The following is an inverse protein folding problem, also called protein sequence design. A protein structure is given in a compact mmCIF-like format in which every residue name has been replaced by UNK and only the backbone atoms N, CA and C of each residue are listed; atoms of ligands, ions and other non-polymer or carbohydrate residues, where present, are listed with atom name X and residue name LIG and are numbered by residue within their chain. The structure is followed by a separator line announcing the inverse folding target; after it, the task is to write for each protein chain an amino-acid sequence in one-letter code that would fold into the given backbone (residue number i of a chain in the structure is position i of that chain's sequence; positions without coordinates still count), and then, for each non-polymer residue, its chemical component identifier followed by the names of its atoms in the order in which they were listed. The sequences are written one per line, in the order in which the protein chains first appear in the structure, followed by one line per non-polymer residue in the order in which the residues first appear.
data_IF_808654166357
#
_entry.id   IF_808654166357
#
_cell.length_a   1.000
_cell.length_b   1.000
_cell.length_c   1.000
_cell.angle_alpha   90.00
_cell.angle_beta   90.00
_cell.angle_gamma   90.00
#
_symmetry.space_group_name_H-M   'P 1'
#
loop_
_entity.id
_entity.type
_entity.pdbx_description
1 polymer ?
#
# COMPACT_ATOMS: atom_id res chain seq x y z
N UNK A 1 -61.98 8.30 4.98
CA UNK A 1 -61.16 7.81 4.01
C UNK A 1 -59.79 8.86 4.35
N UNK A 2 -58.64 8.31 4.53
CA UNK A 2 -57.79 9.08 4.63
C UNK A 2 -57.31 9.88 5.29
N UNK A 3 -56.70 9.83 6.70
CA UNK A 3 -56.01 10.03 7.43
C UNK A 3 -54.39 10.51 6.40
N UNK A 4 -53.66 11.65 6.49
CA UNK A 4 -52.39 11.74 6.40
C UNK A 4 -51.57 12.57 7.20
N UNK A 5 -51.04 11.73 8.74
CA UNK A 5 -50.53 11.77 9.01
C UNK A 5 -49.06 12.40 8.08
N UNK A 6 -48.04 13.85 8.30
CA UNK A 6 -46.93 14.13 7.94
C UNK A 6 -46.06 13.71 8.99
N UNK A 7 -44.75 12.87 8.61
CA UNK A 7 -44.05 12.05 9.32
C UNK A 7 -42.66 12.99 9.12
N UNK A 8 -42.33 13.19 10.05
CA UNK A 8 -41.09 14.13 10.00
C UNK A 8 -39.98 12.82 10.48
N UNK A 9 -39.31 13.09 9.44
CA UNK A 9 -38.25 11.93 9.61
C UNK A 9 -36.83 12.58 9.71
N UNK A 10 -36.63 12.90 11.05
CA UNK A 10 -35.21 13.78 11.28
C UNK A 10 -34.01 12.66 10.80
N UNK A 11 -33.77 12.16 10.07
CA UNK A 11 -32.31 11.69 9.68
C UNK A 11 -31.58 11.90 10.57
N UNK A 12 -30.96 11.11 11.36
CA UNK A 12 -29.33 11.93 12.65
C UNK A 12 -28.38 11.32 11.33
N UNK A 13 -27.40 11.76 10.83
CA UNK A 13 -26.38 11.61 10.72
C UNK A 13 -25.79 11.04 11.72
N UNK A 14 -26.02 10.10 11.95
CA UNK A 14 -24.80 9.71 12.99
C UNK A 14 -23.58 8.88 12.76
N UNK A 15 -22.40 9.06 12.72
CA UNK A 15 -20.99 9.06 12.29
C UNK A 15 -20.85 7.25 12.31
N UNK A 16 -20.60 7.07 11.06
CA UNK A 16 -19.82 5.39 10.48
C UNK A 16 -18.58 5.37 12.10
N UNK A 17 -18.86 4.97 13.10
CA UNK A 17 -18.05 4.08 13.75
C UNK A 17 -17.99 2.63 13.46
N UNK A 18 -16.56 3.02 12.42
CA UNK A 18 -15.84 1.03 12.59
C UNK A 18 -15.92 1.30 13.94
N UNK A 19 -17.00 0.18 14.30
CA UNK A 19 -16.88 -1.00 15.20
C UNK A 19 -15.99 -2.05 14.48
N UNK A 20 -14.89 -1.72 14.18
CA UNK A 20 -13.75 -3.11 14.30
C UNK A 20 -13.90 -3.39 15.38
N UNK A 21 -14.12 -4.89 15.33
CA UNK A 21 -14.45 -5.75 16.48
C UNK A 21 -13.72 -6.02 17.18
N UNK A 22 -14.15 -5.36 18.89
CA UNK A 22 -13.31 -5.57 19.92
C UNK A 22 -13.36 -6.27 20.38
N UNK A 23 -12.30 -7.42 19.56
CA UNK A 23 -11.42 -8.57 20.46
C UNK A 23 -9.86 -8.76 19.89
N UNK A 24 -9.62 -7.75 18.72
CA UNK A 24 -8.63 -7.81 18.23
C UNK A 24 -7.28 -6.83 18.85
N UNK A 25 -7.28 -6.03 20.22
CA UNK A 25 -6.76 -5.19 20.82
C UNK A 25 -5.65 -5.39 21.33
N UNK A 26 -5.31 -6.68 22.38
CA UNK A 26 -4.82 -7.18 23.37
C UNK A 26 -3.24 -6.90 23.08
N UNK A 27 -2.99 -7.38 21.64
CA UNK A 27 -1.16 -7.47 21.33
C UNK A 27 -1.27 -6.34 20.03
N UNK A 28 -2.07 -5.45 19.48
CA UNK A 28 -1.75 -4.82 18.79
C UNK A 28 -1.49 -3.17 18.63
N UNK A 29 -0.05 -3.29 17.93
CA UNK A 29 0.28 -1.77 17.94
C UNK A 29 0.19 -1.49 16.27
N UNK A 30 0.09 0.38 16.04
CA UNK A 30 -0.01 0.41 15.10
C UNK A 30 0.30 2.23 15.36
N UNK A 31 1.27 2.61 13.54
CA UNK A 31 1.71 4.01 13.71
C UNK A 31 1.41 4.22 11.98
N UNK A 32 0.16 5.09 11.64
CA UNK A 32 -0.08 5.58 10.92
C UNK A 32 0.49 7.37 10.78
N UNK A 33 0.91 8.09 9.65
CA UNK A 33 0.79 9.33 8.78
C UNK A 33 0.21 10.18 9.54
N UNK A 34 0.98 11.23 10.42
CA UNK A 34 -0.32 12.40 11.03
C UNK A 34 -1.06 13.12 10.21
N UNK A 35 -1.89 13.73 10.62
CA UNK A 35 -2.81 14.61 10.16
C UNK A 35 -2.28 16.19 9.45
N UNK A 36 -2.43 16.05 7.92
CA UNK A 36 -1.78 16.98 7.11
C UNK A 36 -1.08 16.85 6.25
N UNK A 37 -0.67 15.45 6.22
CA UNK A 37 0.02 14.67 5.00
C UNK A 37 -0.75 14.46 3.72
N UNK A 38 -0.33 14.62 2.94
CA UNK A 38 -0.86 15.26 1.34
C UNK A 38 -1.10 13.58 0.70
N UNK A 39 0.09 12.79 0.87
CA UNK A 39 -0.30 11.51 0.57
C UNK A 39 0.63 10.62 1.71
N UNK A 40 -0.95 10.64 2.69
CA UNK A 40 -0.74 9.23 3.69
C UNK A 40 0.24 8.01 3.47
N UNK A 41 1.31 7.49 4.12
CA UNK A 41 1.67 6.13 4.42
C UNK A 41 0.57 4.92 4.72
N UNK A 42 0.68 4.19 4.34
CA UNK A 42 -0.14 2.95 4.78
C UNK A 42 -0.01 2.94 6.43
N UNK A 43 -0.38 2.22 7.30
CA UNK A 43 -0.40 2.14 8.57
C UNK A 43 0.86 0.96 8.48
N UNK A 44 2.02 1.36 9.64
CA UNK A 44 2.71 -0.27 10.38
C UNK A 44 1.61 -0.80 11.10
N UNK A 45 1.64 -1.69 10.85
CA UNK A 45 1.13 -2.89 12.09
C UNK A 45 1.87 -4.17 12.53
N UNK A 46 1.96 -4.13 13.89
CA UNK A 46 2.92 -5.47 14.52
C UNK A 46 1.88 -5.90 15.73
N UNK A 47 1.44 -7.18 15.87
CA UNK A 47 0.63 -7.58 16.86
C UNK A 47 1.14 -8.63 17.63
N UNK A 48 1.33 -8.68 18.63
CA UNK A 48 1.90 -9.91 19.76
C UNK A 48 0.84 -10.78 20.21
N UNK A 49 0.21 -11.53 19.96
CA UNK A 49 -0.75 -12.00 20.01
C UNK A 49 -0.50 -13.65 20.29
N UNK A 50 -1.15 -14.38 21.08
CA UNK A 50 -0.75 -16.10 21.26
C UNK A 50 0.37 -16.17 20.95
N UNK A 51 1.58 -15.93 21.25
CA UNK A 51 2.69 -16.42 21.45
C UNK A 51 3.73 -16.20 19.91
N UNK A 52 2.92 -15.02 19.20
CA UNK A 52 2.81 -14.88 17.62
C UNK A 52 3.52 -13.67 17.45
N UNK A 53 4.24 -13.03 16.68
CA UNK A 53 4.31 -11.76 16.40
C UNK A 53 4.19 -11.86 15.04
N UNK A 54 3.24 -11.17 14.96
CA UNK A 54 3.30 -10.66 12.88
C UNK A 54 3.25 -8.98 13.04
N UNK A 55 3.57 -8.83 11.36
CA UNK A 55 3.83 -8.04 10.92
C UNK A 55 2.91 -7.74 9.65
N UNK A 56 1.96 -6.72 9.50
CA UNK A 56 1.10 -6.38 8.23
C UNK A 56 1.43 -5.53 7.25
N UNK A 57 2.92 -5.71 6.49
CA UNK A 57 3.55 -4.93 5.51
C UNK A 57 2.31 -4.90 4.48
N UNK A 58 2.25 -3.19 4.19
CA UNK A 58 1.37 -2.42 3.20
C UNK A 58 2.37 -2.14 1.94
N UNK A 59 3.70 -2.41 2.05
CA UNK A 59 5.20 -1.95 1.07
C UNK A 59 5.49 -1.27 1.03
N UNK A 60 4.89 0.35 0.80
CA UNK A 60 5.14 1.55 1.71
C UNK A 60 5.04 1.43 2.54
N UNK A 61 5.54 1.10 3.90
CA UNK A 61 5.18 1.24 5.59
C UNK A 61 6.15 2.78 6.08
N UNK A 62 5.83 3.46 5.80
CA UNK A 62 7.10 4.81 6.20
C UNK A 62 7.92 5.08 5.97
N UNK A 63 8.90 4.33 4.85
CA UNK A 63 10.17 4.48 4.42
C UNK A 63 9.84 5.07 2.88
N UNK A 64 10.15 6.36 2.84
CA UNK A 64 10.26 6.89 1.59
C UNK A 64 11.61 6.80 1.04
N UNK A 65 12.48 5.98 1.11
CA UNK A 65 13.76 5.98 0.59
C UNK A 65 13.69 4.28 -0.39
N UNK A 66 12.55 3.89 -0.33
CA UNK A 66 12.27 2.50 -1.20
C UNK A 66 12.51 3.11 -3.30
N UNK A 67 13.96 2.56 -3.23
CA UNK A 67 14.38 3.18 -4.81
C UNK A 67 13.84 2.52 -5.82
N UNK A 68 12.32 2.22 -5.89
CA UNK A 68 11.92 1.94 -7.27
C UNK A 68 11.74 -0.17 -7.18
N UNK A 69 11.49 -0.20 -5.59
CA UNK A 69 11.83 -2.47 -5.52
C UNK A 69 10.88 -1.87 -4.78
N UNK A 70 10.53 -3.35 -4.42
CA UNK A 70 9.38 -4.18 -4.07
C UNK A 70 10.02 -4.45 -2.68
N UNK A 71 8.99 -4.15 -1.51
CA UNK A 71 9.33 -4.31 -0.31
C UNK A 71 8.86 -5.53 0.53
N UNK A 72 7.77 -6.10 0.15
CA UNK A 72 7.01 -7.14 0.68
C UNK A 72 5.68 -6.48 0.94
N UNK A 73 4.49 -7.15 0.71
CA UNK A 73 3.26 -7.09 0.77
C UNK A 73 2.47 -8.41 1.56
N UNK A 74 1.95 -7.95 2.90
CA UNK A 74 1.40 -8.87 2.83
C UNK A 74 1.47 -9.60 4.94
N UNK A 75 1.66 -10.76 5.47
CA UNK A 75 1.25 -10.68 6.78
C UNK A 75 2.35 -12.01 7.48
N UNK A 76 3.55 -11.24 7.86
CA UNK A 76 4.89 -12.26 7.63
C UNK A 76 5.23 -12.23 9.65
N UNK A 77 4.86 -14.09 9.89
CA UNK A 77 4.40 -14.19 11.67
C UNK A 77 6.28 -14.82 11.95
N UNK A 78 6.17 -14.62 13.09
CA UNK A 78 7.33 -15.56 14.12
C UNK A 78 6.92 -16.01 14.89
N UNK A 79 7.18 -16.89 16.24
CA UNK A 79 6.90 -17.28 17.40
C UNK A 79 7.79 -16.00 17.87
N UNK A 80 7.08 -15.74 18.94
CA UNK A 80 7.15 -14.70 20.17
C UNK A 80 8.49 -14.94 20.77
N UNK A 81 9.33 -14.12 20.80
CA UNK A 81 10.59 -14.17 21.56
C UNK A 81 11.01 -12.60 22.45
N UNK A 82 11.45 -13.12 23.66
CA UNK A 82 12.12 -11.80 23.94
C UNK A 82 13.09 -11.25 23.28
N UNK A 83 13.81 -11.61 22.18
CA UNK A 83 14.63 -11.03 21.07
C UNK A 83 13.74 -9.70 20.30
N UNK A 84 11.95 -10.30 19.76
CA UNK A 84 11.21 -9.70 19.14
C UNK A 84 10.39 -8.65 20.40
N UNK A 85 9.64 -9.62 21.31
CA UNK A 85 8.26 -8.91 21.86
C UNK A 85 9.16 -7.46 23.15
N UNK A 86 10.28 -7.84 23.77
CA UNK A 86 10.97 -6.98 24.23
C UNK A 86 11.15 -5.62 23.79
N UNK A 87 11.60 -5.31 22.72
CA UNK A 87 11.95 -3.95 21.62
C UNK A 87 10.34 -3.50 21.61
N UNK A 88 9.16 -4.10 20.91
CA UNK A 88 7.82 -3.72 21.32
C UNK A 88 7.16 -2.87 22.42
N UNK A 89 7.64 -3.54 23.59
CA UNK A 89 6.84 -3.76 24.74
C UNK A 89 7.63 -2.55 25.38
N UNK A 90 9.26 -2.16 25.32
CA UNK A 90 10.11 -1.29 25.35
C UNK A 90 8.97 0.28 24.85
N UNK A 91 8.94 0.15 23.92
CA UNK A 91 8.83 1.18 22.50
C UNK A 91 7.12 1.64 22.71
N UNK A 92 5.84 0.51 23.66
CA UNK A 92 4.61 1.02 23.83
C UNK A 92 5.00 1.10 25.65
N UNK A 93 5.71 1.20 26.28
CA UNK A 93 6.04 1.84 27.33
C UNK A 93 6.84 3.70 27.23
N UNK A 94 7.75 3.45 26.60
CA UNK A 94 7.83 4.96 26.38
C UNK A 94 7.07 6.00 26.12
N UNK A 95 6.03 5.43 24.86
CA UNK A 95 4.67 6.01 24.87
C UNK A 95 3.58 6.51 25.47
N UNK A 96 3.38 5.49 26.54
CA UNK A 96 2.67 5.34 27.61
C UNK A 96 2.93 6.10 28.73
N UNK A 97 4.37 6.89 28.90
CA UNK A 97 4.38 7.38 29.65
C UNK A 97 4.44 9.13 29.48
N UNK A 98 4.16 9.42 28.02
CA UNK A 98 4.37 10.71 27.40
C UNK A 98 2.72 11.16 27.90
N UNK A 99 2.89 12.80 27.97
CA UNK A 99 1.79 13.03 27.87
C UNK A 99 1.40 13.48 27.20
N UNK A 100 -0.36 13.25 26.70
CA UNK A 100 -1.02 13.68 25.85
C UNK A 100 -0.75 14.87 25.20
N UNK A 101 -0.59 15.73 26.05
CA UNK A 101 -0.59 17.45 26.01
C UNK A 101 0.06 18.15 24.90
N UNK A 102 0.85 17.27 24.35
CA UNK A 102 2.15 17.79 23.27
C UNK A 102 1.63 17.23 22.10
N UNK A 103 0.09 17.84 21.86
CA UNK A 103 -0.46 17.45 20.80
C UNK A 103 -0.39 18.74 19.93
N UNK A 104 -0.07 19.82 20.59
CA UNK A 104 -0.13 21.29 20.00
C UNK A 104 1.17 21.85 19.87
N UNK A 105 2.34 21.35 19.11
CA UNK A 105 3.05 22.30 18.73
C UNK A 105 3.20 22.71 17.38
N UNK A 106 2.85 24.11 18.15
CA UNK A 106 2.43 24.89 16.95
C UNK A 106 3.47 25.49 15.90
N UNK A 107 3.03 25.38 14.38
CA UNK A 107 3.96 25.62 13.09
C UNK A 107 4.99 23.71 12.90
N UNK A 108 4.27 23.08 13.26
CA UNK A 108 5.27 21.72 13.08
C UNK A 108 4.14 20.24 13.00
N UNK A 109 2.72 20.14 13.31
CA UNK A 109 2.15 19.24 12.71
C UNK A 109 2.58 17.76 13.53
N UNK A 110 1.40 17.34 13.77
CA UNK A 110 2.32 15.66 13.69
C UNK A 110 2.77 15.13 12.74
N UNK A 111 3.84 14.44 13.40
CA UNK A 111 4.53 13.47 11.82
C UNK A 111 4.00 12.49 11.67
N UNK A 112 3.29 11.74 12.75
CA UNK A 112 3.51 10.35 13.16
C UNK A 112 2.02 10.32 14.50
N UNK A 113 1.09 9.32 13.63
CA UNK A 113 0.23 9.03 14.94
C UNK A 113 0.58 7.27 15.44
N UNK A 114 0.48 7.43 16.88
CA UNK A 114 0.21 5.82 17.34
C UNK A 114 -1.19 5.26 17.90
N UNK A 115 -1.20 3.48 18.06
CA UNK A 115 -2.16 3.36 19.07
C UNK A 115 -2.08 2.14 19.11
N UNK A 116 -2.13 1.53 20.73
CA UNK A 116 -1.48 0.41 21.34
C UNK A 116 -2.41 0.24 22.24
N UNK A 117 -2.56 -1.19 22.69
CA UNK A 117 -2.99 -1.48 24.21
C UNK A 117 -2.16 -1.68 24.66
N UNK A 118 -1.84 -1.43 26.44
CA UNK A 118 -0.81 -2.02 27.42
C UNK A 118 -1.67 -2.43 28.81
N UNK A 119 -1.32 -3.35 29.19
CA UNK A 119 -2.12 -3.02 30.76
C UNK A 119 -3.36 -2.91 31.00
N UNK A 120 -4.23 -3.29 29.66
CA UNK A 120 -5.90 -2.72 29.68
C UNK A 120 -6.62 -1.81 29.38
N UNK A 121 -5.48 -1.12 29.01
CA UNK A 121 -5.78 0.48 28.82
C UNK A 121 -5.05 0.72 27.47
N UNK A 122 -5.82 1.51 26.81
CA UNK A 122 -5.67 2.01 25.38
C UNK A 122 -4.74 3.11 25.54
N UNK A 123 -3.86 3.24 24.73
CA UNK A 123 -3.12 4.71 24.37
C UNK A 123 -3.00 5.11 23.03
N UNK A 124 -3.59 6.19 22.77
CA UNK A 124 -3.45 7.02 21.35
C UNK A 124 -2.95 8.34 21.94
N UNK A 125 -2.10 8.71 20.40
CA UNK A 125 -1.49 9.88 20.34
C UNK A 125 -0.78 10.55 19.27
N UNK A 126 0.43 11.81 19.13
CA UNK A 126 0.59 11.54 18.22
C UNK A 126 2.44 11.90 18.98
N UNK A 127 3.35 12.12 17.85
CA UNK A 127 4.60 12.76 17.77
C UNK A 127 5.27 13.78 16.89
N UNK A 128 5.96 14.39 16.84
CA UNK A 128 6.81 15.26 15.79
C UNK A 128 8.33 14.85 15.92
N UNK A 129 9.00 14.18 14.84
CA UNK A 129 10.51 13.80 15.02
C UNK A 129 11.43 15.07 14.90
N UNK A 130 10.78 16.08 14.88
CA UNK A 130 11.44 17.80 15.25
C UNK A 130 11.89 17.84 16.65
N UNK A 131 10.71 17.59 17.12
CA UNK A 131 10.46 17.91 18.71
C UNK A 131 10.94 16.95 19.59
N UNK A 132 11.38 15.98 19.12
CA UNK A 132 11.37 14.31 20.00
C UNK A 132 12.48 13.37 19.72
N UNK A 133 13.11 14.05 20.10
CA UNK A 133 14.77 12.94 20.14
C UNK A 133 14.62 11.03 20.71
N UNK A 134 14.56 11.17 21.89
CA UNK A 134 14.12 9.80 21.91
C UNK A 134 12.90 9.06 21.94
N UNK A 135 12.09 9.76 20.96
CA UNK A 135 11.15 8.94 20.09
C UNK A 135 11.72 8.48 18.75
N UNK A 136 12.06 9.20 18.51
CA UNK A 136 13.06 9.01 16.68
C UNK A 136 13.76 8.05 17.11
N UNK A 137 14.75 7.93 17.98
CA UNK A 137 15.39 6.59 18.16
C UNK A 137 14.73 5.50 18.46
N UNK A 138 13.67 5.61 19.06
CA UNK A 138 12.73 4.37 18.95
C UNK A 138 12.02 3.50 18.11
N UNK A 139 11.38 4.68 17.38
CA UNK A 139 11.07 4.71 16.24
C UNK A 139 12.02 3.53 15.31
N UNK A 140 13.32 3.61 15.01
CA UNK A 140 14.05 2.74 14.01
C UNK A 140 14.03 1.40 14.36
N UNK A 141 13.79 1.21 15.66
CA UNK A 141 13.48 0.03 16.49
C UNK A 141 12.72 -0.64 16.08
N UNK A 142 11.51 0.17 16.03
CA UNK A 142 10.28 -0.57 15.01
C UNK A 142 10.72 -1.23 13.60
N UNK A 143 11.10 -0.04 12.78
CA UNK A 143 11.41 -0.27 11.39
C UNK A 143 12.93 -1.14 11.42
N UNK A 144 13.47 -1.49 12.48
CA UNK A 144 14.09 -3.03 12.48
C UNK A 144 13.57 -3.99 12.75
N UNK A 145 12.93 -3.79 13.42
CA UNK A 145 12.05 -5.01 13.99
C UNK A 145 10.93 -5.45 12.55
N UNK A 146 10.23 -4.74 11.51
CA UNK A 146 9.34 -4.62 10.77
C UNK A 146 10.38 -5.36 9.56
N UNK A 147 11.52 -4.97 9.11
CA UNK A 147 12.60 -5.22 8.50
C UNK A 147 13.12 -6.68 8.59
N UNK A 148 13.39 -7.16 9.74
CA UNK A 148 14.09 -8.49 10.51
C UNK A 148 12.34 -9.36 10.43
N UNK A 149 11.32 -9.03 10.49
CA UNK A 149 9.73 -9.81 10.43
C UNK A 149 9.67 -9.73 8.37
N UNK A 150 9.83 -9.48 7.80
CA UNK A 150 10.06 -9.33 6.59
C UNK A 150 10.66 -10.25 5.78
N UNK A 151 12.16 -10.26 6.48
CA UNK A 151 13.03 -11.21 6.31
C UNK A 151 13.03 -12.53 6.54
N UNK A 152 12.68 -12.88 7.66
CA UNK A 152 13.31 -14.08 8.58
C UNK A 152 11.88 -14.36 9.16
N UNK A 153 10.91 -13.25 9.06
CA UNK A 153 9.35 -14.24 8.98
C UNK A 153 8.52 -15.41 8.42
N UNK A 154 8.25 -15.97 9.03
CA UNK A 154 6.94 -16.60 7.96
C UNK A 154 6.30 -15.97 7.47
N UNK A 155 6.37 -16.58 5.52
CA UNK A 155 4.75 -15.65 5.22
C UNK A 155 3.47 -16.25 5.09
N UNK A 156 2.43 -15.59 6.03
CA UNK A 156 1.45 -15.85 5.80
C UNK A 156 0.52 -15.25 4.27
N UNK A 157 1.15 -14.03 4.10
CA UNK A 157 0.24 -13.71 3.25
C UNK A 157 1.71 -12.74 2.33
N UNK A 158 2.08 -13.15 0.61
CA UNK A 158 3.09 -12.19 0.35
C UNK A 158 2.69 -12.27 -1.23
N UNK A 159 2.37 -11.05 -0.89
CA UNK A 159 1.68 -10.71 -2.57
C UNK A 159 2.84 -9.64 -3.06
N UNK A 160 3.48 -10.40 -4.30
CA UNK A 160 4.23 -9.86 -5.53
C UNK A 160 3.28 -9.50 -7.01
N UNK A 161 3.13 -8.26 -7.04
CA UNK A 161 3.36 -7.65 -8.02
C UNK A 161 4.29 -7.88 -8.84
N UNK A 162 4.20 -8.75 -10.36
CA UNK A 162 5.77 -8.64 -11.35
C UNK A 162 5.54 -7.89 -12.72
N UNK A 163 5.79 -6.84 -13.05
CA UNK A 163 5.29 -6.31 -14.66
C UNK A 163 6.22 -7.33 -15.66
N UNK A 164 5.43 -7.08 -16.75
CA UNK A 164 6.20 -7.59 -18.04
C UNK A 164 6.02 -6.50 -18.81
N UNK A 165 6.28 -6.16 -20.21
CA UNK A 165 6.16 -5.54 -20.85
C UNK A 165 6.63 -6.08 -22.14
N UNK A 166 6.43 -5.78 -23.49
CA UNK A 166 6.52 -6.34 -24.93
C UNK A 166 5.61 -4.97 -25.77
N UNK A 167 6.48 -4.83 -26.82
CA UNK A 167 5.91 -4.50 -28.16
C UNK A 167 5.06 -5.22 -29.03
N UNK A 168 3.95 -5.15 -29.24
CA UNK A 168 3.26 -5.39 -30.41
C UNK A 168 2.33 -4.66 -31.14
N UNK A 169 3.10 -4.06 -32.57
CA UNK A 169 2.27 -3.70 -33.55
C UNK A 169 1.47 -2.01 -33.16
N UNK A 170 2.42 -1.66 -32.74
CA UNK A 170 1.88 0.26 -32.02
C UNK A 170 0.82 0.17 -30.74
N UNK A 171 1.21 -1.10 -30.03
CA UNK A 171 0.90 -1.30 -28.72
C UNK A 171 1.94 -1.48 -27.31
N UNK A 172 2.41 -0.82 -26.59
CA UNK A 172 2.57 -1.70 -25.55
C UNK A 172 1.44 -3.11 -25.49
N UNK A 173 1.75 -4.18 -24.52
CA UNK A 173 1.28 -5.31 -24.16
C UNK A 173 2.01 -5.23 -23.24
N UNK A 174 1.29 -5.09 -22.03
CA UNK A 174 1.47 -5.27 -20.23
C UNK A 174 0.66 -6.18 -19.69
N UNK A 175 1.82 -7.13 -18.64
CA UNK A 175 1.19 -8.01 -18.27
C UNK A 175 1.53 -7.93 -16.56
N UNK A 176 0.63 -7.38 -15.84
CA UNK A 176 0.52 -7.21 -14.56
C UNK A 176 0.45 -8.72 -13.74
N UNK A 177 1.64 -9.57 -13.60
CA UNK A 177 1.35 -10.82 -13.26
C UNK A 177 1.24 -10.48 -11.08
N UNK A 178 0.37 -11.05 -10.39
CA UNK A 178 0.43 -11.57 -9.22
C UNK A 178 0.39 -12.86 -8.48
N UNK A 179 1.96 -12.74 -7.60
CA UNK A 179 1.69 -14.02 -7.11
C UNK A 179 1.72 -13.71 -5.83
N UNK A 180 1.48 -15.40 -5.18
CA UNK A 180 0.85 -15.66 -3.70
C UNK A 180 2.27 -16.07 -3.01
N UNK A 181 3.45 -15.78 -2.69
CA UNK A 181 4.62 -16.80 -2.26
C UNK A 181 3.85 -17.23 -0.66
N UNK A 182 2.85 -16.76 -0.39
CA UNK A 182 2.48 -16.98 1.05
C UNK A 182 1.49 -18.68 1.75
N UNK A 183 0.75 -18.57 2.52
CA UNK A 183 -0.02 -19.90 2.84
C UNK A 183 -1.67 -19.41 2.49
N UNK A 184 -1.86 -18.45 2.92
CA UNK A 184 -3.70 -17.68 2.80
C UNK A 184 -3.72 -17.29 1.61
N UNK A 185 -4.93 -17.20 0.90
CA UNK A 185 -5.81 -16.76 -0.37
C UNK A 185 -5.76 -15.22 0.15
N UNK A 186 -5.26 -14.44 -0.81
CA UNK A 186 -6.06 -12.72 -1.16
C UNK A 186 -6.98 -12.69 -1.90
N UNK A 187 -7.86 -11.65 -1.53
CA UNK A 187 -8.52 -10.87 -2.50
C UNK A 187 -8.42 -9.03 -2.48
N UNK A 188 -7.84 -8.55 -4.01
CA UNK A 188 -7.34 -7.05 -4.00
C UNK A 188 -8.63 -6.67 -5.24
N UNK A 189 -8.79 -5.60 -5.33
CA UNK A 189 -9.64 -4.99 -6.01
C UNK A 189 -8.85 -4.73 -7.52
N UNK A 190 -9.98 -4.86 -8.68
CA UNK A 190 -9.24 -5.24 -9.69
C UNK A 190 -9.72 -3.51 -10.71
N UNK A 191 -9.41 -3.77 -11.97
CA UNK A 191 -9.03 -2.47 -12.70
C UNK A 191 -10.18 -1.45 -13.09
N UNK A 192 -11.59 -1.82 -12.67
CA UNK A 192 -12.59 -0.76 -12.58
C UNK A 192 -12.67 -0.38 -11.31
N UNK A 193 -11.71 -0.49 -10.00
CA UNK A 193 -11.50 0.49 -9.37
C UNK A 193 -10.28 1.34 -9.44
N UNK A 194 -9.36 1.30 -10.23
CA UNK A 194 -7.93 1.88 -10.79
C UNK A 194 -8.39 3.18 -11.73
N UNK A 195 -7.50 4.23 -10.83
CA UNK A 195 -7.82 5.77 -11.60
C UNK A 195 -6.72 5.93 -12.69
N UNK A 196 -6.94 6.56 -13.74
CA UNK A 196 -6.04 7.12 -14.30
C UNK A 196 -5.41 8.67 -13.70
N UNK A 197 -6.72 8.99 -12.39
CA UNK A 197 -6.62 10.95 -12.55
C UNK A 197 -6.31 10.57 -10.95
N UNK A 198 -4.82 10.99 -10.60
CA UNK A 198 -4.06 11.06 -9.44
C UNK A 198 -4.22 11.99 -8.44
N UNK A 199 -4.95 13.10 -8.80
CA UNK A 199 -5.38 14.15 -7.95
C UNK A 199 -6.15 13.87 -6.77
N UNK A 200 -6.26 12.51 -6.72
CA UNK A 200 -7.75 11.91 -5.19
C UNK A 200 -6.32 11.18 -5.07
N UNK A 201 -5.64 11.43 -3.94
CA UNK A 201 -4.70 10.59 -3.35
C UNK A 201 -4.70 8.89 -2.63
N UNK A 202 -6.07 8.69 -2.22
CA UNK A 202 -6.89 7.93 -2.03
C UNK A 202 -7.16 6.95 -3.08
N UNK A 203 -7.12 7.51 -4.05
CA UNK A 203 -7.82 6.50 -5.61
C UNK A 203 -6.49 5.38 -5.41
N UNK A 204 -7.26 4.00 -6.51
CA UNK A 204 -6.29 3.28 -6.93
C UNK A 204 -5.81 3.06 -7.84
N UNK A 205 -4.54 2.93 -8.34
CA UNK A 205 -3.82 3.08 -9.92
C UNK A 205 -2.32 2.22 -9.73
N UNK A 206 -2.67 1.42 -11.21
CA UNK A 206 -0.97 1.08 -11.39
C UNK A 206 -0.61 1.97 -12.64
N UNK A 207 0.45 2.51 -12.48
CA UNK A 207 1.39 3.21 -13.25
C UNK A 207 2.77 2.62 -13.44
N UNK A 208 2.90 2.77 -15.11
CA UNK A 208 3.81 2.43 -15.67
C UNK A 208 4.87 3.68 -16.33
N UNK A 209 5.89 3.94 -15.88
CA UNK A 209 6.80 4.91 -16.76
C UNK A 209 8.14 4.29 -17.10
N UNK A 210 8.19 4.89 -18.57
CA UNK A 210 8.99 4.76 -19.85
C UNK A 210 9.90 5.67 -20.03
N UNK A 211 11.24 4.82 -20.43
CA UNK A 211 12.08 5.80 -20.46
C UNK A 211 13.06 5.40 -21.19
N UNK A 212 13.38 6.79 -22.50
CA UNK A 212 14.84 6.15 -22.74
C UNK A 212 16.63 6.80 -22.86
N UNK A 213 17.46 6.81 -23.71
CA UNK A 213 18.18 6.96 -23.66
C UNK A 213 18.17 8.45 -24.57
N UNK A 214 17.29 8.89 -25.76
CA UNK A 214 17.45 9.21 -26.56
C UNK A 214 16.06 10.56 -26.11
N UNK A 215 16.01 10.29 -25.19
CA UNK A 215 15.22 11.50 -24.18
C UNK A 215 13.66 11.48 -24.10
N UNK A 216 13.02 10.53 -24.54
CA UNK A 216 11.51 10.05 -24.51
C UNK A 216 11.51 9.85 -23.04
N UNK A 217 10.65 10.72 -22.44
CA UNK A 217 9.97 10.12 -21.05
C UNK A 217 8.43 9.71 -20.73
N UNK A 218 7.75 8.93 -20.45
CA UNK A 218 6.32 9.46 -20.91
C UNK A 218 6.00 7.80 -19.64
N UNK A 219 4.54 8.38 -19.33
CA UNK A 219 3.32 7.37 -18.14
C UNK A 219 2.74 6.82 -18.00
N UNK A 220 2.21 5.80 -18.57
CA UNK A 220 0.57 5.17 -18.64
C UNK A 220 0.22 4.57 -17.50
N UNK A 221 -1.09 5.04 -17.45
CA UNK A 221 -1.98 4.41 -16.29
C UNK A 221 -3.13 3.18 -16.66
N UNK A 222 -2.57 1.98 -15.87
CA UNK A 222 -3.58 1.31 -16.86
C UNK A 222 -5.42 1.02 -15.77
N UNK A 223 -5.85 0.99 -16.60
CA UNK A 223 -7.57 1.30 -16.21
C UNK A 223 -8.68 -0.25 -17.13
N UNK A 224 -9.54 -0.33 -17.03
CA UNK A 224 -10.03 -1.13 -17.19
C UNK A 224 -10.30 -1.35 -18.42
N UNK A 225 -10.13 0.31 -19.40
CA UNK A 225 -10.58 0.53 -21.21
C UNK A 225 -8.93 -0.13 -21.60
N UNK A 226 -8.18 -0.78 -21.02
CA UNK A 226 -7.15 -1.11 -21.84
C UNK A 226 -6.93 -2.51 -21.36
N UNK A 227 -7.74 -3.63 -20.91
CA UNK A 227 -7.91 -4.91 -20.40
C UNK A 227 -8.05 -5.43 -21.50
N UNK A 228 -7.02 -6.83 -21.60
CA UNK A 228 -7.89 -7.77 -23.16
C UNK A 228 -8.41 -8.42 -22.23
N UNK A 229 -9.07 -9.02 -23.58
CA UNK A 229 -10.59 -9.34 -23.35
C UNK A 229 -10.04 -11.24 -22.52
N UNK A 230 -8.99 -11.96 -22.25
CA UNK A 230 -8.51 -12.90 -21.80
C UNK A 230 -8.56 -12.45 -19.87
N UNK A 231 -8.22 -11.19 -19.94
CA UNK A 231 -7.99 -10.78 -18.56
C UNK A 231 -9.60 -9.65 -18.01
N UNK A 232 -10.67 -9.36 -18.97
CA UNK A 232 -11.90 -9.16 -18.16
C UNK A 232 -12.14 -9.84 -17.13
N UNK A 233 -12.00 -11.26 -16.84
CA UNK A 233 -12.65 -11.82 -16.00
C UNK A 233 -11.89 -11.29 -14.55
N UNK A 234 -10.83 -10.31 -14.59
CA UNK A 234 -10.14 -9.97 -13.09
C UNK A 234 -10.65 -8.34 -13.07
N UNK A 235 -11.59 -7.83 -13.72
CA UNK A 235 -11.99 -6.61 -13.96
C UNK A 235 -12.29 -5.94 -12.71
N UNK A 236 -13.26 -6.64 -12.01
CA UNK A 236 -14.03 -6.21 -10.26
C UNK A 236 -12.89 -6.56 -9.64
N UNK A 237 -12.25 -7.37 -9.80
CA UNK A 237 -11.47 -8.10 -8.39
C UNK A 237 -10.35 -9.03 -8.91
N UNK A 238 -9.37 -9.61 -7.97
CA UNK A 238 -8.32 -10.54 -8.48
C UNK A 238 -8.09 -11.39 -7.07
N UNK A 239 -8.29 -12.50 -7.31
CA UNK A 239 -8.34 -13.39 -6.12
C UNK A 239 -6.68 -14.24 -6.01
N UNK A 240 -5.84 -14.33 -5.65
CA UNK A 240 -4.85 -15.14 -5.44
C UNK A 240 -4.49 -15.93 -4.52
N UNK A 241 -4.77 -17.09 -4.94
CA UNK A 241 -4.82 -18.41 -3.97
C UNK A 241 -3.03 -18.81 -3.62
N UNK A 242 -2.47 -19.38 -2.65
CA UNK A 242 -0.97 -19.76 -2.15
C UNK A 242 -0.64 -20.48 -3.20
N UNK A 243 0.69 -19.70 -3.91
CA UNK A 243 1.02 -20.52 -4.87
C UNK A 243 0.52 -20.51 -6.27
N UNK A 244 -0.20 -19.81 -6.74
CA UNK A 244 -0.65 -18.88 -7.91
C UNK A 244 0.06 -17.98 -8.21
N UNK A 245 -0.11 -17.76 -9.54
CA UNK A 245 0.10 -16.39 -10.16
C UNK A 245 -0.69 -16.50 -11.44
N UNK A 246 -1.66 -15.29 -10.95
CA UNK A 246 -2.77 -14.48 -12.03
C UNK A 246 -2.48 -13.26 -12.78
N UNK A 247 -2.30 -13.44 -14.13
CA UNK A 247 -1.89 -12.96 -14.91
C UNK A 247 -3.13 -11.80 -16.11
N UNK A 248 -2.80 -10.37 -15.29
CA UNK A 248 -3.84 -9.47 -15.99
C UNK A 248 -2.96 -8.64 -17.15
N UNK A 249 -3.65 -8.95 -18.29
CA UNK A 249 -3.18 -8.12 -19.40
C UNK A 249 -3.83 -7.05 -19.70
N UNK A 250 -2.99 -5.88 -20.34
CA UNK A 250 -3.21 -5.15 -20.76
C UNK A 250 -2.44 -4.21 -22.39
N UNK A 251 -3.47 -3.92 -23.30
CA UNK A 251 -3.12 -3.33 -24.52
C UNK A 251 -3.28 -2.05 -24.40
N UNK A 252 -1.97 -1.49 -24.02
CA UNK A 252 -2.08 0.20 -24.56
C UNK A 252 -1.59 0.85 -25.66
N UNK A 253 -2.51 1.24 -26.68
CA UNK A 253 -2.38 1.85 -28.26
C UNK A 253 -0.49 3.01 -27.41
N UNK A 254 -0.04 3.36 -28.57
CA UNK A 254 1.12 4.07 -28.53
C UNK A 254 0.53 5.99 -28.34
N UNK A 255 -0.67 5.93 -28.92
CA UNK A 255 -1.44 7.31 -28.87
C UNK A 255 -1.92 7.61 -27.55
N UNK A 256 -2.14 6.86 -26.68
CA UNK A 256 -2.61 6.41 -25.03
C UNK A 256 -1.07 7.35 -24.64
N UNK A 257 -0.18 7.07 -24.79
CA UNK A 257 1.08 7.34 -23.97
C UNK A 257 0.96 9.15 -23.35
N UNK A 258 1.54 9.31 -22.21
CA UNK A 258 1.54 10.61 -21.54
C UNK A 258 2.91 11.00 -21.54
N UNK A 259 3.44 11.99 -22.30
CA UNK A 259 4.82 12.29 -22.51
C UNK A 259 4.83 13.39 -21.53
N UNK A 260 5.68 13.27 -20.92
CA UNK A 260 6.66 14.13 -19.66
C UNK A 260 6.47 15.75 -20.37
N UNK A 261 6.50 16.66 -19.91
CA UNK A 261 6.82 17.50 -20.18
C UNK A 261 7.49 18.44 -20.70
N UNK A 262 9.12 17.88 -20.30
CA UNK A 262 10.48 18.23 -20.22
C UNK A 262 11.17 17.07 -21.09
N UNK A 263 10.11 16.01 -21.40
CA UNK A 263 11.11 15.02 -22.50
C UNK A 263 11.10 15.85 -23.82
N UNK A 264 12.15 15.90 -24.57
CA UNK A 264 12.65 15.69 -25.85
C UNK A 264 11.79 15.26 -27.09
N UNK A 265 11.22 14.30 -26.63
CA UNK A 265 10.44 13.39 -27.84
C UNK A 265 9.36 13.11 -27.35
N UNK A 266 8.24 13.77 -28.07
CA UNK A 266 6.96 13.58 -27.55
C UNK A 266 5.99 12.31 -28.58
N UNK A 267 6.74 11.48 -28.31
CA UNK A 267 6.18 10.14 -29.35
C UNK A 267 7.31 8.61 -29.11
N UNK A 268 6.44 8.02 -29.36
CA UNK A 268 7.44 6.52 -29.15
C UNK A 268 8.55 6.70 -30.59
N UNK A 269 9.49 6.16 -30.14
CA UNK A 269 10.06 6.16 -31.24
C UNK A 269 11.20 4.77 -31.25
N UNK A 270 11.45 4.14 -32.42
CA UNK A 270 11.94 2.70 -32.29
C UNK A 270 13.48 3.06 -31.68
N UNK A 271 13.66 2.13 -30.10
CA UNK A 271 14.87 1.90 -29.52
C UNK A 271 14.24 1.29 -28.62
N UNK A 272 15.87 1.41 -27.69
CA UNK A 272 15.53 0.65 -25.81
C UNK A 272 15.07 1.50 -25.32
N UNK A 273 14.23 1.00 -24.75
CA UNK A 273 13.14 1.44 -23.54
C UNK A 273 13.40 0.95 -21.84
N UNK A 274 13.92 1.63 -20.71
CA UNK A 274 13.93 1.10 -20.05
C UNK A 274 12.19 1.41 -19.16
N UNK A 275 12.11 0.19 -18.21
CA UNK A 275 10.04 0.70 -17.58
C UNK A 275 10.60 0.06 -15.97
N UNK A 276 9.85 1.49 -15.24
CA UNK A 276 9.84 1.13 -13.74
C UNK A 276 7.72 1.46 -13.82
N UNK A 277 7.76 0.57 -12.55
CA UNK A 277 5.97 -0.12 -12.18
C UNK A 277 6.18 1.05 -10.87
N UNK A 278 4.86 0.62 -10.74
CA UNK A 278 4.51 1.44 -8.80
C UNK A 278 2.41 0.65 -8.85
N UNK A 279 2.02 0.46 -8.24
CA UNK A 279 0.73 0.45 -7.66
C UNK A 279 0.17 0.69 -6.52
N UNK A 280 -0.76 1.31 -6.24
CA UNK A 280 -1.28 1.50 -4.90
C UNK A 280 -2.71 0.88 -4.97
N UNK A 281 -3.06 -0.31 -4.30
CA UNK A 281 -4.00 -1.29 -4.14
C UNK A 281 -4.93 -1.30 -3.44
N UNK A 282 -5.83 -1.91 -3.20
CA UNK A 282 -6.80 -2.16 -1.76
C UNK A 282 -6.78 -3.73 -1.88
N UNK A 283 -6.63 -4.49 0.05
CA UNK A 283 -7.09 -5.61 -0.03
C UNK A 283 -8.25 -5.18 0.51
N UNK A 284 -9.47 -6.64 -0.32
CA UNK A 284 -10.45 -6.71 0.65
C UNK A 284 -10.42 -7.91 1.51
N UNK A 285 -9.65 -9.07 1.15
CA UNK A 285 -9.65 -10.33 2.36
C UNK A 285 -8.31 -10.86 2.21
N UNK A 286 -7.89 -11.30 3.33
CA UNK A 286 -8.64 -11.35 4.74
C UNK A 286 -9.06 -10.00 5.36
N UNK A 287 -9.86 -10.39 6.57
CA UNK A 287 -10.25 -8.86 6.72
C UNK A 287 -8.85 -8.06 7.78
N UNK A 288 -8.18 -8.69 8.28
CA UNK A 288 -6.66 -8.28 9.01
C UNK A 288 -5.96 -7.34 8.29
N UNK A 289 -6.23 -8.12 6.78
CA UNK A 289 -5.01 -7.23 5.71
C UNK A 289 -6.03 -5.95 4.88
N UNK A 290 -7.47 -6.14 5.31
CA UNK A 290 -8.21 -5.44 4.44
C UNK A 290 -7.57 -3.49 4.33
N UNK A 291 -7.75 -2.93 3.78
CA UNK A 291 -7.42 -1.47 3.19
C UNK A 291 -6.11 -1.84 2.23
N UNK A 292 -5.53 -0.35 1.96
CA UNK A 292 -4.69 -0.26 1.00
C UNK A 292 -3.70 -0.90 1.34
N UNK A 293 -2.35 -0.97 0.11
CA UNK A 293 -1.04 -1.25 0.17
C UNK A 293 -0.90 0.05 -1.10
N UNK A 294 0.80 0.10 -1.04
CA UNK A 294 1.47 0.73 -1.78
C UNK A 294 2.98 -0.45 -2.44
N UNK A 295 2.97 -0.45 -3.75
CA UNK A 295 4.21 -0.99 -3.45
C UNK A 295 4.72 -0.52 -5.31
N UNK A 296 6.31 -0.56 -5.23
CA UNK A 296 7.08 -0.64 -6.84
C UNK A 296 6.83 -1.85 -7.03
N UNK A 297 7.24 -2.25 -8.31
CA UNK A 297 7.81 -3.35 -8.91
C UNK A 297 9.14 -3.47 -8.86
N UNK A 298 9.53 -4.85 -9.53
CA UNK A 298 11.03 -5.03 -9.60
C UNK A 298 11.50 -3.87 -11.20
N UNK A 299 12.44 -3.88 -10.93
CA UNK A 299 12.48 -3.28 -12.07
C UNK A 299 12.82 -4.65 -13.31
N UNK A 300 12.04 -4.10 -14.44
CA UNK A 300 11.77 -4.70 -15.68
C UNK A 300 12.67 -4.52 -16.62
N UNK A 301 13.29 -5.79 -17.12
CA UNK A 301 14.19 -5.98 -18.35
C UNK A 301 14.22 -5.13 -19.49
N UNK A 302 15.36 -4.15 -20.01
CA UNK A 302 15.07 -2.85 -20.96
C UNK A 302 14.05 -3.54 -22.53
N UNK A 303 12.87 -2.99 -22.63
CA UNK A 303 12.88 -3.71 -23.92
C UNK A 303 12.73 -2.57 -25.10
N UNK A 304 12.95 -3.39 -26.41
CA UNK A 304 13.00 -2.94 -27.64
C UNK A 304 11.19 -2.54 -27.74
N UNK A 305 11.39 -1.40 -28.37
CA UNK A 305 10.06 -0.69 -29.26
C UNK A 305 10.22 -0.08 -30.42
N UNK A 306 9.16 -0.69 -31.63
CA UNK A 306 9.84 -0.77 -32.89
C UNK A 306 7.99 0.08 -33.46
N UNK A 307 8.47 1.49 -34.27
CA UNK A 307 7.14 2.41 -34.84
C UNK A 307 6.96 1.55 -36.16
N UNK A 308 5.97 0.39 -35.97
CA UNK A 308 6.18 -0.07 -36.90
C UNK A 308 4.67 0.46 -37.62
#
# INVERSE_FOLDING_TARGET
MHVTRILVVMTSILGVTDIASAHDARGRFAIRSGAGQTNPAPAMVITDEHGMLAYYSRGRDLDHSSQGRYLGIGKYTVESSDAYARPLAEFKHVLSKRDAAVRDAVNAGPVLSYSFDMDGRHYDGAFNYRAEQPVQDKVVVLYSLAKELLAHGMPEINLRPVLSIHSVSNRLLIELEFRNEGRQAVLIDGPETWTDNLAIPSRQYVEVQGSNSAGAEFRIRLDSKYLIDASRRYASEIAVKPGEAIRVGFAVPFDALSFDRDSSIQRVETGTYDFVGRMQGNFDKPDEMAGRFFTWTDPVPSVGLTRE
#
